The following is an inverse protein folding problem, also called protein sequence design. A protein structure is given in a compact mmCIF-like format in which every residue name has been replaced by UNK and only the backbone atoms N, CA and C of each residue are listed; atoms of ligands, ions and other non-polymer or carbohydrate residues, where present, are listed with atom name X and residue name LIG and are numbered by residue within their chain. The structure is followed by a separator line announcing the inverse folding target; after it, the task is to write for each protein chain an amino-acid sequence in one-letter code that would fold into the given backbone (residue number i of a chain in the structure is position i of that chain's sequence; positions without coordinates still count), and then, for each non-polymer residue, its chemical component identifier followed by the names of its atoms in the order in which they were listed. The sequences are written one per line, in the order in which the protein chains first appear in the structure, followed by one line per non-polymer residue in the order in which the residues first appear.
data_IF_913062387852
#
_entry.id   IF_913062387852
#
_cell.length_a   1.000
_cell.length_b   1.000
_cell.length_c   1.000
_cell.angle_alpha   90.00
_cell.angle_beta   90.00
_cell.angle_gamma   90.00
#
_symmetry.space_group_name_H-M   'P 1'
#
loop_
_entity.id
_entity.type
_entity.pdbx_description
1 polymer ?
#
# COMPACT_ATOMS: atom_id res chain seq x y z
N UNK A 1 6.61 -15.85 21.64
CA UNK A 1 6.48 -15.22 20.75
C UNK A 1 7.36 -15.00 19.36
N UNK A 2 7.27 -15.73 18.07
CA UNK A 2 8.22 -15.57 17.26
C UNK A 2 7.78 -16.15 16.16
N UNK A 3 6.95 -16.35 15.36
CA UNK A 3 6.81 -16.68 13.87
C UNK A 3 6.07 -15.77 13.38
N UNK A 4 5.21 -14.91 13.61
CA UNK A 4 4.48 -13.44 12.89
C UNK A 4 5.52 -12.58 12.39
N UNK A 5 6.80 -12.43 13.02
CA UNK A 5 7.67 -11.62 13.03
C UNK A 5 8.92 -11.70 11.70
N UNK A 6 8.78 -12.96 11.33
CA UNK A 6 9.06 -13.04 10.05
C UNK A 6 8.62 -14.32 8.99
N UNK A 7 7.30 -14.04 8.76
CA UNK A 7 6.93 -13.77 7.36
C UNK A 7 6.79 -13.40 7.02
N UNK A 8 6.84 -13.09 5.53
CA UNK A 8 7.10 -11.87 4.96
C UNK A 8 5.81 -11.02 4.34
N UNK A 9 4.84 -11.97 4.47
CA UNK A 9 3.52 -11.78 3.88
C UNK A 9 2.74 -10.75 5.34
N UNK A 10 3.73 -10.57 6.14
CA UNK A 10 2.55 -9.59 7.26
C UNK A 10 3.64 -8.97 7.53
N UNK A 11 4.40 -8.56 6.70
CA UNK A 11 5.37 -7.09 6.30
C UNK A 11 4.77 -6.83 5.50
N UNK A 12 4.24 -7.24 3.93
CA UNK A 12 3.78 -6.66 2.95
C UNK A 12 2.51 -6.38 3.29
N UNK A 13 1.67 -6.84 3.99
CA UNK A 13 0.39 -6.83 4.45
C UNK A 13 -0.08 -5.84 5.71
N UNK A 14 0.99 -5.54 6.71
CA UNK A 14 1.05 -4.21 7.19
C UNK A 14 1.46 -2.99 6.97
N UNK A 15 2.72 -3.34 5.65
CA UNK A 15 2.94 -1.89 4.64
C UNK A 15 2.03 -1.62 3.84
N UNK A 16 1.34 -2.63 3.09
CA UNK A 16 -0.13 -1.90 2.36
C UNK A 16 -0.91 -1.29 2.95
N UNK A 17 -1.50 -1.87 4.31
CA UNK A 17 -2.26 -0.94 5.26
C UNK A 17 -2.28 0.39 5.65
N UNK A 18 -0.44 0.22 6.06
CA UNK A 18 -0.54 1.77 6.06
C UNK A 18 -0.71 2.69 4.78
N UNK A 19 0.14 2.18 3.87
CA UNK A 19 0.04 3.17 2.80
C UNK A 19 -1.32 3.42 2.31
N UNK A 20 -2.16 2.42 2.01
CA UNK A 20 -3.46 2.92 2.05
C UNK A 20 -4.24 4.05 2.86
N UNK A 21 -3.92 3.43 4.23
CA UNK A 21 -4.42 4.63 5.25
C UNK A 21 -3.85 6.29 4.97
N UNK A 22 -2.65 6.10 4.58
CA UNK A 22 -2.01 7.72 3.90
C UNK A 22 -2.87 8.34 2.84
N UNK A 23 -2.64 7.57 1.70
CA UNK A 23 -3.86 7.84 0.77
C UNK A 23 -5.20 8.28 1.03
N UNK A 24 -5.68 7.68 2.02
CA UNK A 24 -6.76 7.95 2.58
C UNK A 24 -6.89 9.24 2.86
N UNK A 25 -5.51 9.48 4.04
CA UNK A 25 -5.40 10.88 4.38
C UNK A 25 -5.16 12.07 3.37
N UNK A 26 -4.60 11.95 2.26
CA UNK A 26 -3.88 12.55 1.71
C UNK A 26 -5.34 13.00 0.57
N UNK A 27 -6.22 11.96 0.10
CA UNK A 27 -7.43 12.33 -0.44
C UNK A 27 -8.52 13.00 0.30
N UNK A 28 -8.22 12.82 1.71
CA UNK A 28 -9.29 13.48 2.36
C UNK A 28 -9.04 14.82 2.89
N UNK A 29 -7.59 15.20 2.91
CA UNK A 29 -7.06 16.92 3.08
C UNK A 29 -7.28 17.41 1.81
N UNK A 30 -7.08 16.83 0.12
CA UNK A 30 -7.48 17.46 -0.78
C UNK A 30 -8.98 17.96 -0.24
N UNK A 31 -9.73 17.41 0.08
CA UNK A 31 -11.33 18.14 0.25
C UNK A 31 -11.40 19.77 1.21
N UNK A 32 -10.02 19.95 1.68
CA UNK A 32 -9.91 20.42 2.75
C UNK A 32 -9.22 22.00 2.77
N UNK A 33 -8.45 21.69 2.31
CA UNK A 33 -7.43 22.66 1.00
C UNK A 33 -8.28 23.30 0.42
N UNK A 34 -7.55 24.55 -0.05
CA UNK A 34 -7.97 25.39 -1.67
C UNK A 34 -7.62 25.42 -2.31
N UNK A 35 -6.06 25.24 -1.93
CA UNK A 35 -4.71 25.75 -2.75
C UNK A 35 -4.57 24.89 -3.57
N UNK A 36 -4.65 25.33 -5.08
CA UNK A 36 -4.93 23.93 -5.90
C UNK A 36 -3.45 23.29 -6.00
N UNK A 37 -2.59 24.06 -6.05
CA UNK A 37 -0.48 22.98 -6.04
C UNK A 37 -0.56 22.16 -5.12
N UNK A 38 -1.13 22.05 -4.01
CA UNK A 38 -1.09 21.19 -3.11
C UNK A 38 -2.32 20.00 -2.90
N UNK A 39 -3.27 20.63 -3.75
CA UNK A 39 -4.50 19.42 -3.93
C UNK A 39 -3.41 18.43 -5.33
N UNK A 40 -2.91 19.08 -6.16
CA UNK A 40 -2.55 18.35 -7.20
C UNK A 40 -1.60 17.39 -6.58
N UNK A 41 -0.74 17.97 -5.95
CA UNK A 41 0.49 17.27 -5.32
C UNK A 41 -0.01 16.05 -4.76
N UNK A 42 -0.83 16.32 -3.82
CA UNK A 42 -1.74 14.98 -2.91
C UNK A 42 -1.92 14.14 -3.55
N UNK A 43 -3.07 14.38 -4.38
CA UNK A 43 -3.40 13.52 -5.53
C UNK A 43 -2.28 13.16 -6.28
N UNK A 44 -1.72 13.56 -6.62
CA UNK A 44 -0.63 12.77 -7.30
C UNK A 44 0.77 12.00 -6.30
N UNK A 45 0.47 12.20 -5.36
CA UNK A 45 1.16 11.59 -4.31
C UNK A 45 0.55 10.05 -3.72
N UNK A 46 -1.21 10.31 -3.82
CA UNK A 46 -1.95 9.43 -3.54
C UNK A 46 -1.77 8.31 -4.85
N UNK A 47 -1.46 8.57 -5.77
CA UNK A 47 -1.06 7.79 -7.04
C UNK A 47 -0.20 7.08 -7.03
N UNK A 48 0.82 8.02 -6.84
CA UNK A 48 2.02 6.71 -6.74
C UNK A 48 2.02 5.94 -5.19
N UNK A 49 1.69 6.49 -4.61
CA UNK A 49 1.56 5.06 -3.56
C UNK A 49 0.46 3.93 -3.98
N UNK A 50 -0.41 4.02 -4.56
CA UNK A 50 -1.56 3.40 -4.47
C UNK A 50 -0.77 2.77 -5.96
N UNK A 51 0.47 2.85 -6.77
CA UNK A 51 1.19 1.88 -7.50
C UNK A 51 1.46 0.85 -6.94
N UNK A 52 2.79 1.25 -5.66
CA UNK A 52 3.14 0.69 -4.41
C UNK A 52 2.32 -0.41 -3.64
N UNK A 53 1.35 -0.08 -3.36
CA UNK A 53 0.30 -0.91 -2.86
C UNK A 53 -0.18 -2.36 -3.44
N UNK A 54 0.03 -1.88 -5.11
CA UNK A 54 -0.03 -2.75 -6.25
C UNK A 54 0.83 -3.66 -6.72
N UNK A 55 1.97 -3.03 -6.14
CA UNK A 55 3.12 -3.94 -6.16
C UNK A 55 3.32 -4.82 -4.92
N UNK A 56 2.94 -4.51 -3.82
CA UNK A 56 2.90 -5.60 -2.88
C UNK A 56 1.71 -6.31 -2.97
N UNK A 57 0.66 -5.95 -3.03
CA UNK A 57 -0.41 -7.54 -3.35
C UNK A 57 0.71 -8.38 -4.77
N UNK A 58 0.71 -7.79 -5.78
CA UNK A 58 1.35 -8.33 -7.13
C UNK A 58 2.78 -9.55 -6.19
N UNK A 59 3.29 -9.33 -5.25
CA UNK A 59 4.44 -10.00 -4.89
C UNK A 59 3.58 -11.09 -3.77
N UNK A 60 2.60 -10.66 -3.18
CA UNK A 60 1.93 -11.48 -2.31
C UNK A 60 1.42 -12.74 -3.37
N UNK A 61 0.59 -12.36 -4.89
CA UNK A 61 0.01 -13.81 -5.05
C UNK A 61 1.14 -14.28 -6.16
N UNK A 62 2.05 -13.27 -6.31
CA UNK A 62 3.12 -14.52 -7.22
C UNK A 62 3.74 -15.88 -6.27
N UNK A 63 4.10 -14.83 -4.92
CA UNK A 63 4.58 -15.91 -3.67
C UNK A 63 3.31 -17.06 -3.42
N UNK A 64 1.91 -17.13 -3.48
CA UNK A 64 0.72 -17.78 -3.16
C UNK A 64 1.12 -18.70 -4.51
N UNK A 65 0.91 -18.02 -5.72
CA UNK A 65 1.03 -19.46 -6.52
C UNK A 65 3.05 -19.99 -6.77
N UNK A 66 3.73 -19.60 -6.14
CA UNK A 66 4.76 -20.89 -5.90
C UNK A 66 4.80 -21.42 -5.05
N UNK A 67 3.63 -21.23 -3.93
CA UNK A 67 3.81 -22.50 -2.70
C UNK A 67 2.77 -23.16 -3.22
N UNK A 68 1.24 -22.60 -3.82
CA UNK A 68 0.74 -24.36 -4.75
C UNK A 68 1.49 -24.84 -5.17
N UNK A 69 2.49 -24.58 -6.27
CA UNK A 69 3.02 -25.59 -7.21
C UNK A 69 4.03 -26.35 -6.52
N UNK A 70 4.34 -25.94 -4.89
CA UNK A 70 5.32 -26.78 -4.35
C UNK A 70 4.61 -27.93 -3.37
N UNK A 71 3.56 -28.24 -3.50
CA UNK A 71 2.56 -29.74 -2.54
C UNK A 71 2.09 -30.04 -3.57
#
# INVERSE_FOLDING_TARGET
MAANDKDPRHHTQNMQRRLRETIDHLRADVKKVDEPQLKAMFETSAEVLGGLVKAFSDYEQKNEAAWRKAG
#
